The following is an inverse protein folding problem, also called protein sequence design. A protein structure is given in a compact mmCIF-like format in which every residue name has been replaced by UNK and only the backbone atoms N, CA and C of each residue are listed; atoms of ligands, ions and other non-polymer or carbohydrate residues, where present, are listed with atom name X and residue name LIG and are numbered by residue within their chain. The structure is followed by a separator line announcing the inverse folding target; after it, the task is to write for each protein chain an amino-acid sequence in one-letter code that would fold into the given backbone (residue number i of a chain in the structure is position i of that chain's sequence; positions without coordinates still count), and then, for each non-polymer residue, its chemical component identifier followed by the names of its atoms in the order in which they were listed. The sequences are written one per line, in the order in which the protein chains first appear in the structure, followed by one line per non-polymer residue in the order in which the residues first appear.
data_IF_523292100583
#
_entry.id   IF_523292100583
#
_cell.length_a   1.000
_cell.length_b   1.000
_cell.length_c   1.000
_cell.angle_alpha   90.00
_cell.angle_beta   90.00
_cell.angle_gamma   90.00
#
_symmetry.space_group_name_H-M   'P 1'
#
loop_
_entity.id
_entity.type
_entity.pdbx_description
1 polymer ?
#
# COMPACT_ATOMS: atom_id res chain seq x y z
N UNK A 1 -13.82 -36.35 19.37
CA UNK A 1 -13.01 -34.90 20.28
C UNK A 1 -13.02 -33.91 19.47
N UNK A 2 -13.85 -32.89 19.70
CA UNK A 2 -13.97 -31.69 19.30
C UNK A 2 -12.73 -30.71 19.28
N UNK A 3 -12.05 -30.66 18.32
CA UNK A 3 -10.44 -30.02 18.41
C UNK A 3 -11.19 -28.20 19.09
N UNK A 4 -10.21 -28.09 19.89
CA UNK A 4 -10.33 -26.84 20.47
C UNK A 4 -10.01 -25.70 19.63
N UNK A 5 -10.93 -24.62 19.66
CA UNK A 5 -10.75 -23.49 19.61
C UNK A 5 -9.40 -23.08 19.17
N UNK A 6 -8.47 -23.11 20.02
CA UNK A 6 -7.17 -22.81 19.89
C UNK A 6 -6.43 -23.12 18.62
N UNK A 7 -6.43 -24.60 18.85
CA UNK A 7 -6.29 -25.67 17.61
C UNK A 7 -6.46 -25.35 16.38
N UNK A 8 -7.52 -24.99 15.66
CA UNK A 8 -8.43 -24.65 14.51
C UNK A 8 -7.58 -23.13 14.46
N UNK A 9 -7.55 -22.26 15.47
CA UNK A 9 -6.83 -20.62 15.08
C UNK A 9 -5.58 -21.24 14.62
N UNK A 10 -4.91 -21.97 15.29
CA UNK A 10 -3.43 -21.90 15.03
C UNK A 10 -3.13 -22.83 13.87
N UNK A 11 -3.82 -23.59 13.24
CA UNK A 11 -4.32 -23.88 11.90
C UNK A 11 -4.26 -23.04 10.63
N UNK A 12 -5.45 -22.38 11.36
CA UNK A 12 -5.59 -21.01 10.33
C UNK A 12 -4.64 -20.15 9.91
N UNK A 13 -3.69 -20.08 10.88
CA UNK A 13 -2.85 -18.76 11.17
C UNK A 13 -1.69 -19.25 10.27
N UNK A 14 -1.10 -20.69 10.29
CA UNK A 14 -0.03 -21.33 9.80
C UNK A 14 -0.69 -21.38 8.40
N UNK A 15 -2.06 -21.50 7.98
CA UNK A 15 -2.52 -21.41 6.63
C UNK A 15 -1.96 -20.09 5.81
N UNK A 16 -2.28 -19.17 6.46
CA UNK A 16 -2.17 -17.93 6.40
C UNK A 16 -1.11 -17.26 5.62
N UNK A 17 -1.04 -16.73 4.47
CA UNK A 17 0.51 -16.92 3.97
C UNK A 17 0.96 -15.52 4.48
N UNK A 18 2.17 -15.42 4.61
CA UNK A 18 2.53 -13.86 5.28
C UNK A 18 2.27 -12.78 4.32
N UNK A 19 1.55 -11.62 6.00
CA UNK A 19 0.60 -11.12 4.74
C UNK A 19 1.40 -10.30 3.85
N UNK A 20 1.04 -10.31 2.77
CA UNK A 20 0.92 -10.25 1.71
C UNK A 20 1.26 -8.22 0.82
N UNK A 21 0.88 -7.67 2.45
CA UNK A 21 1.09 -6.31 2.74
C UNK A 21 2.64 -6.35 3.98
N UNK A 22 3.77 -6.00 3.31
CA UNK A 22 4.24 -5.07 3.80
C UNK A 22 3.35 -3.90 4.85
N UNK A 23 3.24 -3.45 5.97
CA UNK A 23 2.33 -2.54 7.09
C UNK A 23 3.00 -1.02 6.27
N UNK A 24 3.83 -1.23 5.02
CA UNK A 24 3.92 0.25 4.26
C UNK A 24 2.76 0.56 3.77
N UNK A 25 2.39 1.54 4.52
CA UNK A 25 0.88 2.31 4.15
C UNK A 25 1.23 3.05 2.80
N UNK A 26 0.48 2.97 2.04
CA UNK A 26 0.35 3.62 1.19
C UNK A 26 0.87 5.32 1.16
N UNK A 27 1.86 5.21 0.74
CA UNK A 27 2.59 6.18 0.82
C UNK A 27 2.76 6.99 -0.84
N UNK A 28 2.57 7.82 -0.81
CA UNK A 28 2.19 8.63 -1.90
C UNK A 28 3.05 9.60 -1.95
N UNK A 29 4.05 9.48 -3.00
CA UNK A 29 5.29 10.54 -3.41
C UNK A 29 5.50 11.99 -3.11
N UNK A 30 5.96 12.54 -2.59
CA UNK A 30 6.00 14.26 -2.38
C UNK A 30 6.07 15.04 -3.92
N UNK A 31 5.00 15.67 -3.66
CA UNK A 31 4.75 16.59 -5.36
C UNK A 31 6.15 17.05 -5.26
N UNK A 32 6.93 16.93 -6.42
CA UNK A 32 8.04 17.55 -7.56
C UNK A 32 7.36 18.80 -8.18
N UNK A 33 6.84 20.23 -7.57
CA UNK A 33 6.75 21.52 -8.35
C UNK A 33 8.08 22.07 -8.66
N UNK A 34 7.66 22.51 -9.85
CA UNK A 34 8.50 23.87 -10.12
C UNK A 34 7.13 24.97 -10.75
N UNK A 35 7.66 26.48 -10.39
CA UNK A 35 7.16 27.32 -10.25
C UNK A 35 7.77 28.09 -11.28
N UNK A 36 7.57 28.13 -12.68
CA UNK A 36 7.86 28.90 -13.96
C UNK A 36 7.12 30.21 -14.46
N UNK A 37 7.14 31.32 -13.77
CA UNK A 37 5.99 32.48 -13.60
C UNK A 37 4.78 32.23 -13.68
N UNK A 38 3.76 32.24 -14.56
CA UNK A 38 2.60 31.64 -14.44
C UNK A 38 2.29 30.46 -14.46
N UNK A 39 3.17 29.71 -14.96
CA UNK A 39 2.69 28.39 -15.41
C UNK A 39 3.70 27.16 -13.91
N UNK A 40 2.38 26.17 -13.39
CA UNK A 40 3.39 25.43 -12.66
C UNK A 40 3.36 24.32 -13.02
N UNK A 41 4.56 23.53 -12.82
CA UNK A 41 5.12 22.19 -13.48
C UNK A 41 4.82 20.88 -12.20
N UNK A 42 4.27 20.23 -12.61
CA UNK A 42 4.56 18.89 -11.89
C UNK A 42 5.23 17.82 -12.58
N UNK A 43 6.51 17.35 -12.01
CA UNK A 43 7.37 16.87 -12.70
C UNK A 43 7.16 15.34 -12.52
N UNK A 44 6.77 15.06 -11.16
CA UNK A 44 6.17 13.21 -10.50
C UNK A 44 4.71 13.01 -10.20
N UNK A 45 4.18 13.73 -11.70
CA UNK A 45 2.79 13.20 -11.77
C UNK A 45 2.48 12.12 -11.65
N UNK A 46 2.66 11.60 -12.90
CA UNK A 46 3.04 10.08 -13.24
C UNK A 46 3.00 9.15 -12.10
N UNK A 47 3.90 9.55 -11.35
CA UNK A 47 4.43 8.65 -10.03
C UNK A 47 3.61 8.73 -9.16
N UNK A 48 2.80 9.74 -8.76
CA UNK A 48 1.31 10.16 -8.09
C UNK A 48 0.40 9.51 -8.35
N UNK A 49 0.14 9.87 -9.40
CA UNK A 49 -1.48 8.56 -10.02
C UNK A 49 -1.15 6.98 -10.22
N UNK A 50 0.35 6.64 -10.26
CA UNK A 50 0.78 5.08 -10.31
C UNK A 50 0.38 4.73 -9.03
N UNK A 51 1.21 5.63 -8.21
CA UNK A 51 0.78 5.09 -6.97
C UNK A 51 -0.52 4.92 -6.08
N UNK A 52 -1.77 6.58 -6.65
CA UNK A 52 -3.15 5.59 -6.26
C UNK A 52 -3.91 5.16 -6.64
N UNK A 53 -3.15 4.06 -7.42
CA UNK A 53 -3.69 3.37 -9.07
C UNK A 53 -4.96 3.69 -9.45
N UNK A 54 -4.78 4.88 -10.04
CA UNK A 54 -5.77 5.82 -10.53
C UNK A 54 -5.46 5.81 -11.87
N UNK A 55 -6.06 4.92 -12.86
CA UNK A 55 -6.52 4.46 -14.29
C UNK A 55 -7.49 5.74 -14.43
#
# INVERSE_FOLDING_TARGET
MSLGYEDLLQRAKKALPAALSSGERFQVPSPDVVIEGKTTILRNFEDIVGAIRRD
#
